data_IF_366416843111
#
_entry.id   IF_366416843111
#
_cell.length_a   1.000
_cell.length_b   1.000
_cell.length_c   1.000
_cell.angle_alpha   90.00
_cell.angle_beta   90.00
_cell.angle_gamma   90.00
#
_symmetry.space_group_name_H-M   'P 1'
#
loop_
_entity.id
_entity.type
_entity.pdbx_description
1 polymer ?
#
# COMPACT_ATOMS: atom_id res chain seq x y z
N UNK A 1 6.28 -44.27 -35.28
CA UNK A 1 6.71 -43.76 -34.02
C UNK A 1 6.23 -42.35 -34.19
N UNK A 2 5.33 -41.56 -33.85
CA UNK A 2 5.42 -39.92 -33.82
C UNK A 2 5.73 -39.61 -32.65
N UNK A 3 6.93 -38.94 -33.29
CA UNK A 3 7.70 -37.70 -32.33
C UNK A 3 7.08 -36.79 -31.67
N UNK A 4 6.49 -37.02 -31.05
CA UNK A 4 6.02 -35.53 -29.98
C UNK A 4 6.82 -35.27 -29.60
N UNK A 5 7.74 -34.42 -30.16
CA UNK A 5 8.45 -33.28 -29.60
C UNK A 5 8.12 -32.24 -28.80
N UNK A 6 8.51 -32.55 -27.81
CA UNK A 6 7.88 -32.00 -26.37
C UNK A 6 8.51 -30.46 -26.50
N UNK A 7 7.59 -29.11 -27.27
CA UNK A 7 7.31 -27.70 -27.26
C UNK A 7 7.92 -27.30 -25.76
N UNK A 8 7.88 -27.41 -25.12
CA UNK A 8 7.78 -27.02 -23.32
C UNK A 8 8.58 -26.15 -23.28
N UNK A 9 9.87 -26.32 -23.62
CA UNK A 9 10.78 -25.15 -24.00
C UNK A 9 10.82 -23.83 -24.20
N UNK A 10 9.57 -23.75 -25.41
CA UNK A 10 9.12 -22.58 -26.01
C UNK A 10 7.69 -22.11 -24.76
N UNK A 11 7.22 -23.17 -24.27
CA UNK A 11 5.97 -22.45 -23.91
C UNK A 11 5.92 -22.39 -22.11
N UNK A 12 6.86 -22.90 -21.60
CA UNK A 12 7.21 -22.84 -20.06
C UNK A 12 7.86 -21.41 -19.34
N UNK A 13 8.22 -20.74 -20.30
CA UNK A 13 8.76 -18.84 -20.39
C UNK A 13 7.75 -18.30 -20.51
N UNK A 14 7.01 -18.69 -21.69
CA UNK A 14 5.77 -17.68 -21.51
C UNK A 14 4.83 -18.06 -20.99
N UNK A 15 4.93 -19.12 -20.04
CA UNK A 15 3.58 -19.64 -18.91
C UNK A 15 3.92 -18.94 -17.65
N UNK A 16 5.83 -18.96 -17.50
CA UNK A 16 6.60 -18.60 -16.46
C UNK A 16 6.17 -16.99 -16.24
N UNK A 17 6.23 -16.31 -17.12
CA UNK A 17 6.58 -14.77 -17.88
C UNK A 17 4.32 -14.29 -17.56
N UNK A 18 3.75 -15.07 -17.76
CA UNK A 18 2.54 -14.89 -17.53
C UNK A 18 1.66 -15.32 -16.28
N UNK A 19 2.53 -15.96 -15.47
CA UNK A 19 2.47 -16.19 -13.61
C UNK A 19 2.93 -14.79 -13.64
N UNK A 20 4.42 -14.87 -13.38
CA UNK A 20 4.90 -13.60 -12.84
C UNK A 20 4.21 -12.06 -13.02
N UNK A 21 3.72 -11.96 -14.08
CA UNK A 21 3.12 -10.71 -14.36
C UNK A 21 1.65 -10.89 -14.32
N UNK A 22 0.85 -11.64 -13.33
CA UNK A 22 -0.17 -12.30 -12.79
C UNK A 22 -0.08 -11.76 -11.41
N UNK A 23 0.95 -12.37 -10.51
CA UNK A 23 1.69 -12.25 -9.57
C UNK A 23 1.89 -10.93 -9.44
N UNK A 24 2.39 -10.25 -10.02
CA UNK A 24 2.92 -8.36 -10.04
C UNK A 24 1.48 -7.69 -9.38
N UNK A 25 0.32 -8.24 -10.59
CA UNK A 25 -0.87 -8.03 -10.42
C UNK A 25 -1.25 -8.04 -9.02
N UNK A 26 -1.46 -9.26 -8.83
CA UNK A 26 -2.38 -9.70 -7.59
C UNK A 26 -1.68 -8.67 -6.33
N UNK A 27 -0.16 -8.87 -6.22
CA UNK A 27 0.38 -8.26 -4.93
C UNK A 27 0.01 -7.16 -4.59
N UNK A 28 0.12 -6.06 -5.96
CA UNK A 28 -0.53 -4.52 -6.62
C UNK A 28 -1.68 -4.51 -6.27
N UNK A 29 -2.26 -5.39 -6.36
CA UNK A 29 -4.14 -5.39 -6.23
C UNK A 29 -4.16 -5.58 -4.66
N UNK A 30 -3.38 -6.25 -4.06
CA UNK A 30 -3.49 -6.58 -2.40
C UNK A 30 -3.14 -5.27 -1.61
N UNK A 31 -2.15 -4.92 -2.07
CA UNK A 31 -2.07 -3.52 -1.56
C UNK A 31 -2.78 -2.41 -2.02
N UNK A 32 -3.12 -2.08 -3.38
CA UNK A 32 -3.71 -0.98 -3.22
C UNK A 32 -5.40 -0.91 -2.40
N UNK A 33 -5.84 -2.31 -1.99
CA UNK A 33 -7.33 -2.87 -1.19
C UNK A 33 -6.73 -2.66 -0.05
N UNK A 34 -5.68 -2.26 1.12
CA UNK A 34 -5.37 -1.99 1.95
C UNK A 34 -5.88 -1.08 2.77
N UNK A 35 -6.30 -1.14 4.37
CA UNK A 35 -7.01 0.32 4.85
C UNK A 35 -6.24 1.51 5.30
N UNK A 36 -5.11 1.19 4.88
CA UNK A 36 -3.64 2.43 4.79
C UNK A 36 -4.75 3.20 3.53
N UNK A 37 -4.72 2.51 2.82
CA UNK A 37 -5.28 3.52 1.06
C UNK A 37 -6.65 3.78 0.96
N UNK A 38 -7.53 3.21 2.14
CA UNK A 38 -8.76 3.27 2.16
C UNK A 38 -8.63 4.92 2.83
N UNK A 39 -7.95 4.64 4.18
CA UNK A 39 -8.23 6.20 5.29
C UNK A 39 -7.27 7.24 4.60
N UNK A 40 -5.69 7.19 3.85
CA UNK A 40 -5.32 8.01 3.19
C UNK A 40 -6.11 8.61 2.23
N UNK A 41 -7.16 8.28 1.34
CA UNK A 41 -8.19 8.22 0.35
C UNK A 41 -9.40 9.36 1.18
N UNK A 42 -9.84 9.00 2.09
CA UNK A 42 -10.83 9.11 3.18
C UNK A 42 -10.17 10.65 3.53
N UNK A 43 -9.46 10.49 4.35
CA UNK A 43 -8.28 12.32 4.74
C UNK A 43 -8.03 13.39 3.51
N UNK A 44 -7.65 12.78 2.11
CA UNK A 44 -7.13 13.55 0.95
C UNK A 44 -8.78 14.06 0.53
N UNK A 45 -10.17 13.81 0.90
CA UNK A 45 -11.80 14.28 0.54
C UNK A 45 -11.68 14.74 1.57
N UNK A 46 -11.33 14.77 3.04
CA UNK A 46 -11.75 15.84 4.20
C UNK A 46 -11.23 16.98 4.19
N UNK A 47 -9.73 16.94 3.55
CA UNK A 47 -8.96 17.84 3.69
C UNK A 47 -8.55 19.29 2.92
N UNK A 48 -9.26 20.14 3.11
CA UNK A 48 -9.55 21.27 2.72
C UNK A 48 -8.12 22.01 1.77
N UNK A 49 -6.91 21.87 2.12
CA UNK A 49 -5.59 22.05 0.95
C UNK A 49 -5.96 21.05 -0.39
N UNK A 50 -6.31 19.89 0.19
CA UNK A 50 -6.41 18.78 -0.83
C UNK A 50 -7.09 19.12 -1.67
N UNK A 51 -8.88 19.97 -1.65
CA UNK A 51 -9.54 19.61 -2.12
C UNK A 51 -9.40 20.80 -3.11
N UNK A 52 -8.50 22.44 -2.26
CA UNK A 52 -8.38 23.26 -3.14
C UNK A 52 -7.99 22.76 -4.73
N UNK A 53 -6.68 21.55 -4.37
CA UNK A 53 -6.72 21.70 -5.92
C UNK A 53 -6.91 20.18 -6.59
N UNK A 54 -7.43 19.39 -5.91
CA UNK A 54 -8.12 17.88 -6.36
C UNK A 54 -9.80 18.68 -6.88
N UNK A 55 -10.82 19.38 -5.99
CA UNK A 55 -11.98 19.08 -6.43
C UNK A 55 -12.42 18.28 -5.38
N UNK A 56 -14.07 18.45 -5.71
CA UNK A 56 -14.55 17.21 -4.97
C UNK A 56 -14.35 15.60 -5.80
N UNK A 57 -14.81 14.72 -5.02
CA UNK A 57 -14.70 13.23 -5.61
C UNK A 57 -13.18 12.90 -5.94
N UNK A 58 -12.74 13.00 -5.06
CA UNK A 58 -11.09 12.28 -5.27
C UNK A 58 -11.41 10.72 -5.20
N UNK A 59 -10.96 10.23 -6.25
CA UNK A 59 -10.54 8.67 -6.54
C UNK A 59 -9.31 8.33 -6.91
N UNK A 60 -8.94 6.94 -7.06
CA UNK A 60 -7.78 6.69 -7.93
C UNK A 60 -7.95 7.17 -9.71
N UNK A 61 -6.91 7.33 -9.86
CA UNK A 61 -6.71 8.01 -11.32
C UNK A 61 -7.11 6.65 -12.19
N UNK A 62 -6.91 5.42 -11.84
CA UNK A 62 -6.86 4.39 -12.66
C UNK A 62 -7.45 3.25 -11.98
N UNK A 63 -8.67 2.42 -12.54
CA UNK A 63 -9.28 1.08 -11.94
C UNK A 63 -8.42 0.22 -11.39
N UNK A 64 -6.94 -0.03 -11.99
CA UNK A 64 -5.83 -1.22 -11.84
C UNK A 64 -5.06 0.65 -11.23
N UNK A 65 -5.11 1.16 -9.91
CA UNK A 65 -4.14 1.58 -9.77
C UNK A 65 -2.49 0.84 -9.17
N UNK A 66 -1.71 2.02 -9.79
CA UNK A 66 -0.16 1.29 -9.47
C UNK A 66 -0.04 1.77 -7.73
N UNK A 67 0.88 0.67 -6.79
CA UNK A 67 0.75 1.73 -5.43
C UNK A 67 2.23 1.72 -5.58
N UNK A 68 3.40 2.00 -5.73
CA UNK A 68 4.73 2.27 -5.63
C UNK A 68 4.99 2.36 -3.86
N UNK A 69 5.97 1.79 -3.74
CA UNK A 69 6.92 1.94 -2.31
C UNK A 69 6.85 0.45 -1.57
N UNK A 70 7.00 1.01 -0.35
CA UNK A 70 6.92 0.19 0.51
C UNK A 70 5.75 0.08 1.71
N UNK A 71 4.72 -0.86 2.04
CA UNK A 71 3.95 -1.28 2.71
C UNK A 71 4.29 -2.21 3.93
N UNK A 72 5.30 -1.89 4.58
CA UNK A 72 5.63 -2.78 5.68
C UNK A 72 5.07 -2.27 7.16
N UNK A 73 3.37 -2.69 7.31
CA UNK A 73 2.72 -2.11 8.32
C UNK A 73 3.44 -3.15 9.48
N UNK A 74 3.78 -4.37 9.41
CA UNK A 74 4.23 -5.20 10.60
C UNK A 74 5.91 -4.68 11.08
N UNK A 75 6.96 -4.29 10.32
CA UNK A 75 8.22 -3.44 10.69
C UNK A 75 7.74 -2.01 10.64
N UNK A 76 6.70 -1.36 10.97
CA UNK A 76 6.40 0.38 11.03
C UNK A 76 6.68 1.00 10.32
N UNK A 77 6.51 0.53 9.15
CA UNK A 77 7.76 1.33 7.89
C UNK A 77 6.60 1.14 6.76
N UNK A 78 5.95 2.82 6.24
CA UNK A 78 5.51 3.07 5.61
C UNK A 78 5.35 4.28 4.15
N UNK A 79 6.05 3.81 3.36
CA UNK A 79 6.07 4.66 2.20
C UNK A 79 5.54 4.28 0.81
N UNK A 80 4.15 5.12 0.30
CA UNK A 80 3.60 4.87 -0.49
C UNK A 80 3.14 5.92 -1.33
N UNK A 81 3.40 5.51 -2.53
CA UNK A 81 2.77 6.88 -3.54
C UNK A 81 1.63 6.18 -4.43
N UNK A 82 0.71 6.55 -4.90
CA UNK A 82 -0.66 6.30 -6.16
C UNK A 82 -1.03 7.78 -6.80
N UNK A 83 -1.77 7.47 -8.02
CA UNK A 83 -2.08 8.73 -8.50
C UNK A 83 -3.77 8.50 -8.04
N UNK A 84 -3.69 9.87 -8.16
CA UNK A 84 -4.93 10.33 -7.80
C UNK A 84 -6.16 11.13 -8.61
N UNK A 85 -7.13 11.71 -9.00
CA UNK A 85 -8.50 12.07 -9.36
C UNK A 85 -9.41 12.74 -9.05
N UNK A 86 -9.21 13.82 -8.78
CA UNK A 86 -10.41 14.44 -8.48
C UNK A 86 -11.51 15.36 -9.25
N UNK A 87 -12.41 15.69 -9.27
CA UNK A 87 -12.90 16.60 -10.44
C UNK A 87 -12.35 18.07 -11.11
N UNK A 88 -11.55 18.38 -10.22
CA UNK A 88 -10.75 19.19 -11.06
C UNK A 88 -9.32 18.98 -11.25
N UNK A 89 -8.74 18.28 -10.75
CA UNK A 89 -7.29 17.81 -11.32
C UNK A 89 -6.30 16.33 -10.61
N UNK A 90 -5.59 16.06 -11.47
CA UNK A 90 -5.09 14.86 -10.80
C UNK A 90 -3.67 15.17 -10.36
N UNK A 91 -3.32 14.43 -9.21
CA UNK A 91 -2.04 14.78 -8.84
C UNK A 91 -1.27 13.08 -8.03
N UNK A 92 -0.09 12.61 -8.07
CA UNK A 92 0.17 11.86 -7.15
C UNK A 92 0.40 12.40 -5.48
N UNK A 93 -0.56 11.38 -4.97
CA UNK A 93 0.13 11.49 -3.59
C UNK A 93 0.75 10.77 -3.11
N UNK A 94 1.54 11.05 -1.72
CA UNK A 94 2.78 10.81 -1.20
C UNK A 94 2.68 10.70 0.09
N UNK A 95 2.30 9.23 1.14
CA UNK A 95 2.48 9.03 2.23
C UNK A 95 3.27 8.10 2.57
N UNK A 96 3.94 8.80 4.01
CA UNK A 96 4.59 7.69 4.67
C UNK A 96 4.78 8.42 6.07
N UNK A 97 4.85 6.99 7.06
CA UNK A 97 4.70 6.92 8.37
C UNK A 97 6.10 5.79 8.38
N UNK A 98 6.27 6.33 10.03
CA UNK A 98 6.78 5.03 10.82
C UNK A 98 6.81 5.47 11.98
N UNK A 99 7.21 4.15 13.03
CA UNK A 99 7.10 3.80 13.85
C UNK A 99 8.63 3.39 14.79
N UNK A 100 8.86 3.84 15.88
CA UNK A 100 10.44 4.16 15.78
C UNK A 100 10.56 2.31 17.02
N UNK A 101 9.97 2.42 17.74
CA UNK A 101 9.29 1.07 18.56
C UNK A 101 8.16 0.02 18.19
N UNK A 102 7.74 -0.94 18.29
CA UNK A 102 6.98 -2.24 17.56
C UNK A 102 5.66 -1.61 18.66
N UNK A 103 6.03 -1.02 19.77
CA UNK A 103 5.22 -0.04 21.20
C UNK A 103 4.66 1.66 20.58
N UNK A 104 5.33 1.46 19.47
CA UNK A 104 5.36 2.88 19.49
C UNK A 104 3.97 3.76 18.36
N UNK A 105 3.35 4.10 18.65
CA UNK A 105 2.07 5.07 17.69
C UNK A 105 3.39 5.58 16.43
N UNK A 106 1.79 5.14 14.87
CA UNK A 106 2.72 5.52 14.13
C UNK A 106 2.55 7.54 13.89
N UNK A 107 3.96 7.78 13.21
CA UNK A 107 4.28 8.83 13.25
C UNK A 107 3.85 9.39 11.67
N UNK A 108 3.39 9.92 11.04
CA UNK A 108 3.22 10.60 9.93
C UNK A 108 4.27 11.81 9.42
N UNK A 109 5.07 11.46 8.59
CA UNK A 109 6.26 12.02 8.43
C UNK A 109 6.34 13.10 6.65
N UNK A 110 5.54 12.48 6.11
CA UNK A 110 4.91 12.95 4.97
C UNK A 110 3.72 12.65 4.20
N UNK A 111 2.77 13.72 3.97
CA UNK A 111 1.51 13.39 3.29
C UNK A 111 1.47 15.07 2.53
N UNK A 112 1.71 14.50 1.30
CA UNK A 112 1.40 15.81 0.26
C UNK A 112 1.32 15.22 -1.33
N UNK A 113 0.59 16.09 -1.84
CA UNK A 113 0.50 16.02 -3.66
C UNK A 113 1.27 16.47 -4.08
N UNK A 114 2.16 15.63 -5.45
CA UNK A 114 2.86 16.15 -6.22
C UNK A 114 1.99 16.54 -7.71
N UNK A 115 1.89 17.65 -7.92
CA UNK A 115 1.23 18.24 -9.44
C UNK A 115 1.82 17.27 -10.47
N UNK A 116 1.61 17.08 -11.54
CA UNK A 116 1.67 16.79 -13.18
C UNK A 116 2.92 17.70 -13.00
N UNK A 117 3.06 19.34 -12.73
CA UNK A 117 3.68 19.94 -13.08
C UNK A 117 5.04 19.77 -12.46
N UNK A 118 5.37 19.28 -11.21
CA UNK A 118 5.89 19.00 -10.22
C UNK A 118 6.01 19.73 -8.76
N UNK A 119 4.96 20.49 -8.80
CA UNK A 119 4.76 21.43 -7.75
C UNK A 119 4.19 20.39 -6.91
N UNK A 120 5.08 20.25 -5.41
CA UNK A 120 4.47 20.02 -4.29
C UNK A 120 3.73 20.29 -3.58
N UNK A 121 2.41 20.28 -2.90
CA UNK A 121 1.28 20.81 -2.11
C UNK A 121 1.66 19.49 -0.69
N UNK A 122 2.06 20.18 0.28
CA UNK A 122 1.98 19.75 2.00
C UNK A 122 0.56 20.11 2.24
N UNK A 123 0.19 18.65 2.89
CA UNK A 123 -1.03 18.62 3.74
C UNK A 123 -0.80 18.28 4.73
N UNK A 124 -0.09 18.20 5.43
CA UNK A 124 0.70 17.90 7.37
C UNK A 124 0.39 19.48 7.37
N UNK A 125 -0.62 19.93 8.34
CA UNK A 125 -1.41 20.80 8.80
C UNK A 125 -0.73 21.06 10.66
N UNK A 126 0.20 20.09 11.03
CA UNK A 126 0.60 20.06 12.17
C UNK A 126 -0.01 18.77 13.24
N UNK A 127 -1.59 18.57 12.72
CA UNK A 127 -2.28 18.24 13.34
C UNK A 127 -1.99 16.29 12.52
N UNK A 128 -1.71 15.17 12.53
CA UNK A 128 -1.56 14.20 11.92
C UNK A 128 -3.06 13.78 11.84
N UNK A 129 -3.63 13.69 10.88
CA UNK A 129 -4.96 13.25 10.87
C UNK A 129 -5.49 11.25 10.66
N UNK A 130 -4.03 10.57 10.55
CA UNK A 130 -4.06 9.67 10.64
C UNK A 130 -3.36 9.14 12.19
N UNK A 131 -3.08 9.51 13.06
CA UNK A 131 -2.81 9.02 14.72
C UNK A 131 -4.33 8.02 15.09
N UNK A 132 -3.96 6.93 15.57
CA UNK A 132 -5.24 5.90 15.62
C UNK A 132 -5.97 5.71 15.27
N UNK A 133 -5.87 5.81 13.71
CA UNK A 133 -6.52 5.26 12.55
C UNK A 133 -6.02 3.99 11.51
N UNK A 134 -4.60 4.06 12.04
CA UNK A 134 -3.74 3.04 10.92
C UNK A 134 -4.03 1.98 11.41
N UNK A 135 -4.60 0.96 11.01
CA UNK A 135 -4.93 -0.70 11.30
C UNK A 135 -3.36 -1.38 12.04
N UNK A 136 -3.56 -1.87 13.18
CA UNK A 136 -2.36 -2.08 14.34
C UNK A 136 -2.08 -1.09 14.84
N UNK A 137 -2.62 0.46 15.00
CA UNK A 137 -2.77 1.59 16.35
C UNK A 137 -2.96 1.54 17.35
N UNK A 138 -3.96 0.06 16.85
CA UNK A 138 -5.52 -0.22 18.46
C UNK A 138 -4.66 -1.64 18.77
N UNK A 139 -3.92 -2.52 18.08
CA UNK A 139 -3.63 -3.69 18.44
C UNK A 139 -2.46 -3.41 20.09
N UNK A 140 -3.08 -4.33 21.00
CA UNK A 140 -1.99 -4.39 22.14
C UNK A 140 -0.91 -5.42 21.81
N UNK A 141 0.04 -4.92 22.77
CA UNK A 141 1.49 -5.52 22.57
C UNK A 141 1.05 -7.12 22.47
N UNK A 142 0.45 -7.38 23.35
CA UNK A 142 0.19 -9.23 23.69
C UNK A 142 -0.75 -9.70 22.02
N UNK A 143 -1.51 -8.63 21.24
CA UNK A 143 -2.13 -8.89 20.10
C UNK A 143 -0.46 -9.49 19.01
N UNK A 144 -0.05 -8.20 18.98
CA UNK A 144 0.87 -8.12 17.83
C UNK A 144 1.92 -9.25 18.44
N UNK A 145 2.37 -9.48 19.53
CA UNK A 145 3.27 -10.62 19.94
C UNK A 145 3.18 -11.89 19.06
N UNK A 146 1.52 -11.93 19.62
CA UNK A 146 0.72 -13.13 18.95
C UNK A 146 0.90 -13.34 17.84
N UNK A 147 0.67 -11.90 16.67
CA UNK A 147 0.73 -12.65 15.20
C UNK A 147 2.30 -12.43 14.81
N UNK A 148 2.96 -11.84 15.24
CA UNK A 148 4.23 -12.10 14.83
C UNK A 148 5.05 -13.78 15.21
N UNK A 149 4.68 -13.75 16.28
CA UNK A 149 5.14 -15.58 16.60
C UNK A 149 3.98 -16.71 16.04
N UNK A 150 2.77 -16.22 15.58
CA UNK A 150 2.01 -16.76 15.01
C UNK A 150 2.51 -17.15 12.69
N UNK A 151 3.02 -15.93 12.37
CA UNK A 151 3.60 -15.97 11.40
C UNK A 151 4.82 -16.55 11.60
N UNK A 152 6.19 -16.64 12.50
CA UNK A 152 7.36 -16.89 12.36
C UNK A 152 6.92 -18.92 12.75
N UNK A 153 5.93 -19.15 13.05
CA UNK A 153 5.78 -20.47 13.63
C UNK A 153 5.09 -21.26 12.15
N UNK A 154 4.28 -20.67 11.79
CA UNK A 154 3.47 -20.78 10.34
C UNK A 154 4.71 -21.54 9.17
N UNK A 155 6.16 -20.97 9.66
CA UNK A 155 7.18 -21.79 8.76
C UNK A 155 7.78 -22.65 9.20
N UNK A 156 7.56 -23.10 10.83
CA UNK A 156 8.84 -24.62 10.73
C UNK A 156 7.04 -25.16 11.45
N UNK A 157 6.96 -26.32 10.65
CA UNK A 157 6.17 -27.68 10.88
C UNK A 157 5.39 -28.17 11.90
N UNK A 158 4.48 -27.91 11.49
CA UNK A 158 3.30 -28.77 12.41
C UNK A 158 3.49 -30.43 12.06
N UNK A 159 4.38 -30.83 12.84
CA UNK A 159 4.49 -32.15 13.03
C UNK A 159 5.49 -32.75 14.32
N UNK A 160 4.45 -33.61 14.91
CA UNK A 160 4.26 -34.38 16.37
C UNK A 160 4.01 -33.57 17.57
N UNK A 161 2.68 -34.45 18.07
CA UNK A 161 2.52 -35.93 18.15
C UNK A 161 1.54 -36.40 18.21
#
# INVERSE_FOLDING_TARGET
LNQITFRWSRTLPLFAAAIALSSIAIFNYQKSSSPVIASTLYALRTSPKAREYLGDEVQFKHQIPWIAGEMNQLHGRIDISFSVKGSRNEAVMKFASFRTSHKGLFETTEWSLETPDGRKIDLLDGADPFKGSIPGDDLSDDDLEAVVSAAETRGFRQNIK
#
